data_IF_931738663317
#
_entry.id   IF_931738663317
#
_cell.length_a   1.000
_cell.length_b   1.000
_cell.length_c   1.000
_cell.angle_alpha   90.00
_cell.angle_beta   90.00
_cell.angle_gamma   90.00
#
_symmetry.space_group_name_H-M   'P 1'
#
loop_
_entity.id
_entity.type
_entity.pdbx_description
1 polymer ?
#
# COMPACT_ATOMS: atom_id res chain seq x y z
N UNK A 1 -4.03 -32.47 -8.48
CA UNK A 1 -4.16 -31.27 -8.96
C UNK A 1 -5.70 -30.19 -8.25
N UNK A 2 -6.21 -31.41 -8.33
CA UNK A 2 -8.16 -30.63 -7.49
C UNK A 2 -8.32 -30.16 -6.43
N UNK A 3 -7.42 -30.89 -5.39
CA UNK A 3 -7.34 -30.28 -3.87
C UNK A 3 -6.98 -29.05 -3.61
N UNK A 4 -6.45 -28.58 -4.38
CA UNK A 4 -5.22 -26.76 -4.36
C UNK A 4 -6.26 -25.97 -4.19
N UNK A 5 -6.78 -26.18 -5.32
CA UNK A 5 -8.01 -25.45 -5.88
C UNK A 5 -8.95 -24.96 -5.06
N UNK A 6 -9.20 -26.48 -4.36
CA UNK A 6 -10.39 -26.57 -3.57
C UNK A 6 -10.11 -25.75 -2.08
N UNK A 7 -9.40 -25.88 -1.63
CA UNK A 7 -8.86 -24.93 -0.11
C UNK A 7 -8.59 -23.74 -0.61
N UNK A 8 -8.29 -23.14 -1.62
CA UNK A 8 -8.29 -21.73 -2.20
C UNK A 8 -9.64 -21.53 -2.35
N UNK A 9 -10.58 -21.97 -2.38
CA UNK A 9 -11.56 -21.47 -2.75
C UNK A 9 -12.54 -21.12 -1.34
N UNK A 10 -12.47 -22.09 -0.50
CA UNK A 10 -12.98 -21.68 1.02
C UNK A 10 -11.86 -21.04 1.66
N UNK A 11 -11.03 -20.51 1.67
CA UNK A 11 -9.77 -19.64 2.29
C UNK A 11 -10.37 -17.44 2.17
N UNK A 12 -10.90 -17.94 0.31
CA UNK A 12 -11.47 -17.01 -0.14
C UNK A 12 -12.80 -16.42 0.17
N UNK A 13 -13.70 -17.66 0.62
CA UNK A 13 -14.95 -17.23 1.03
C UNK A 13 -14.88 -17.13 2.61
N UNK A 14 -14.59 -17.25 2.83
CA UNK A 14 -14.02 -17.28 4.72
C UNK A 14 -13.50 -15.87 4.82
N UNK A 15 -12.33 -15.14 3.98
CA UNK A 15 -12.16 -14.05 3.69
C UNK A 15 -13.34 -13.13 3.91
N UNK A 16 -14.20 -13.33 2.70
CA UNK A 16 -15.23 -12.04 2.02
C UNK A 16 -16.43 -12.70 3.41
N UNK A 17 -16.80 -13.53 3.88
CA UNK A 17 -17.36 -13.77 5.19
C UNK A 17 -17.67 -12.26 6.64
N UNK A 18 -16.15 -12.94 6.55
CA UNK A 18 -15.36 -11.97 7.84
C UNK A 18 -15.47 -10.63 7.21
N UNK A 19 -15.17 -10.06 6.32
CA UNK A 19 -15.12 -8.84 5.50
C UNK A 19 -16.49 -8.22 5.55
N UNK A 20 -17.46 -8.67 5.13
CA UNK A 20 -18.77 -8.82 5.08
C UNK A 20 -19.47 -8.27 6.64
N UNK A 21 -18.83 -9.31 7.65
CA UNK A 21 -19.51 -9.24 8.88
C UNK A 21 -18.93 -7.82 9.29
N UNK A 22 -17.57 -7.69 9.07
CA UNK A 22 -16.88 -6.82 10.04
C UNK A 22 -17.76 -5.42 9.37
N UNK A 23 -18.15 -5.16 8.06
CA UNK A 23 -17.98 -4.50 7.82
C UNK A 23 -19.75 -3.65 8.12
N UNK A 24 -20.51 -4.93 7.98
CA UNK A 24 -21.88 -4.55 8.72
C UNK A 24 -22.59 -4.52 10.22
N UNK A 25 -21.36 -4.93 11.03
CA UNK A 25 -20.93 -4.78 12.62
C UNK A 25 -20.97 -2.91 12.41
N UNK A 26 -19.94 -2.34 11.92
CA UNK A 26 -19.07 -1.20 11.76
C UNK A 26 -20.24 -0.46 11.20
N UNK A 27 -20.95 -0.59 10.53
CA UNK A 27 -22.16 0.14 9.95
C UNK A 27 -22.79 0.40 10.83
N UNK A 28 -23.65 -0.50 11.21
CA UNK A 28 -24.91 -0.96 11.96
C UNK A 28 -24.22 -0.44 13.70
N UNK A 29 -23.31 -0.32 14.05
CA UNK A 29 -22.71 0.50 15.41
C UNK A 29 -23.06 1.90 14.87
N UNK A 30 -22.12 2.20 13.97
CA UNK A 30 -22.46 3.72 13.51
C UNK A 30 -23.96 4.38 13.26
N UNK A 31 -24.83 3.79 12.81
CA UNK A 31 -25.85 3.77 12.54
C UNK A 31 -26.50 4.29 13.92
N UNK A 32 -26.79 3.41 14.84
CA UNK A 32 -26.84 3.05 16.30
C UNK A 32 -26.83 4.18 16.93
N UNK A 33 -25.16 5.12 16.99
CA UNK A 33 -24.53 5.45 17.83
C UNK A 33 -25.22 7.29 17.32
N UNK A 34 -24.52 7.22 15.53
CA UNK A 34 -24.83 8.80 15.45
C UNK A 34 -26.20 9.06 14.34
N UNK A 35 -27.18 7.77 14.28
CA UNK A 35 -27.83 7.89 13.50
C UNK A 35 -27.81 8.31 12.11
N UNK A 36 -26.13 8.49 11.57
CA UNK A 36 -25.89 8.91 10.21
C UNK A 36 -24.91 7.74 9.69
N UNK A 37 -24.17 7.88 8.95
CA UNK A 37 -22.99 7.40 8.22
C UNK A 37 -22.12 8.00 8.39
N UNK A 38 -21.43 8.90 9.16
CA UNK A 38 -20.20 9.89 9.50
C UNK A 38 -18.81 9.06 9.27
N UNK A 39 -18.39 8.49 10.52
CA UNK A 39 -17.46 7.50 10.56
C UNK A 39 -17.09 6.24 9.82
N UNK A 40 -18.48 5.81 9.80
CA UNK A 40 -18.19 4.51 9.02
C UNK A 40 -17.87 4.76 7.19
N UNK A 41 -18.10 6.31 6.61
CA UNK A 41 -17.79 6.10 5.39
C UNK A 41 -15.78 6.15 5.31
N UNK A 42 -15.37 6.32 6.86
CA UNK A 42 -13.64 6.54 6.71
C UNK A 42 -13.34 4.94 6.86
N UNK A 43 -14.44 4.22 7.81
CA UNK A 43 -13.47 2.81 8.19
C UNK A 43 -14.05 1.90 6.82
N UNK A 44 -15.04 2.23 6.33
CA UNK A 44 -15.90 1.11 5.33
C UNK A 44 -15.29 1.33 3.97
N UNK A 45 -14.60 2.39 3.34
CA UNK A 45 -13.84 2.69 2.48
C UNK A 45 -12.40 2.20 3.39
N UNK A 46 -11.51 2.08 4.08
CA UNK A 46 -10.71 1.40 4.58
C UNK A 46 -10.65 0.18 3.97
N UNK A 47 -11.48 -0.43 4.69
CA UNK A 47 -12.57 -2.11 4.47
C UNK A 47 -12.23 -2.08 2.84
N UNK A 48 -12.92 -1.49 2.17
CA UNK A 48 -12.73 -2.05 0.59
C UNK A 48 -11.57 -1.95 0.40
N UNK A 49 -10.54 -0.73 0.50
CA UNK A 49 -9.41 -0.51 -0.10
C UNK A 49 -8.77 -1.71 0.54
N UNK A 50 -8.57 -1.89 1.75
CA UNK A 50 -7.59 -3.02 1.88
C UNK A 50 -8.10 -4.22 1.92
N UNK A 51 -9.47 -4.43 2.03
CA UNK A 51 -9.61 -5.88 1.16
C UNK A 51 -9.49 -6.03 0.59
N UNK A 52 -9.94 -5.33 -1.00
CA UNK A 52 -9.91 -5.73 -2.34
C UNK A 52 -8.07 -6.00 -2.32
N UNK A 53 -6.85 -5.26 -1.98
CA UNK A 53 -5.80 -5.73 -2.32
C UNK A 53 -5.29 -6.93 -1.14
N UNK A 54 -5.99 -6.93 -0.12
CA UNK A 54 -5.56 -8.33 0.40
C UNK A 54 -5.99 -9.74 -0.51
N UNK A 55 -7.54 -9.34 -0.61
CA UNK A 55 -7.63 -10.64 -1.86
C UNK A 55 -6.92 -10.90 -2.77
N UNK A 56 -6.95 -9.42 -3.61
CA UNK A 56 -5.34 -9.68 -4.91
C UNK A 56 -4.07 -9.95 -4.45
N UNK A 57 -3.86 -9.72 -3.57
CA UNK A 57 -2.75 -10.65 -2.68
C UNK A 57 -2.29 -11.76 -2.35
N UNK A 58 -3.42 -12.44 -1.72
CA UNK A 58 -3.77 -13.83 -1.07
C UNK A 58 -4.49 -14.61 -2.29
N UNK A 59 -5.22 -14.57 -3.21
CA UNK A 59 -5.78 -15.21 -3.55
C UNK A 59 -5.82 -14.99 -5.08
N UNK A 60 -5.22 -14.22 -6.05
CA UNK A 60 -4.50 -14.43 -7.64
C UNK A 60 -4.04 -15.60 -7.51
N UNK A 61 -3.94 -16.04 -8.71
CA UNK A 61 -3.43 -17.08 -9.29
C UNK A 61 -2.43 -16.96 -9.69
N UNK A 62 -2.15 -15.92 -10.68
CA UNK A 62 -1.03 -15.47 -11.22
C UNK A 62 -0.75 -13.79 -11.03
N UNK A 63 0.82 -13.53 -10.91
CA UNK A 63 0.99 -11.84 -11.19
C UNK A 63 0.09 -11.23 -9.73
N UNK A 64 0.05 -12.15 -8.65
CA UNK A 64 -0.26 -11.22 -7.59
C UNK A 64 -0.49 -9.85 -7.05
N UNK A 65 1.13 -9.75 -6.82
CA UNK A 65 1.84 -8.39 -6.44
C UNK A 65 1.19 -7.35 -7.85
N UNK A 66 1.17 -7.55 -9.10
CA UNK A 66 0.72 -6.50 -9.97
C UNK A 66 -0.32 -6.66 -9.72
N UNK A 67 -1.64 -7.32 -9.97
CA UNK A 67 -2.79 -7.44 -9.32
C UNK A 67 -3.07 -6.51 -8.18
N UNK A 68 -2.35 -6.70 -7.14
CA UNK A 68 -2.91 -5.72 -5.83
C UNK A 68 -2.02 -4.24 -6.46
N UNK A 69 -0.86 -4.27 -6.25
CA UNK A 69 -0.87 -2.86 -6.86
C UNK A 69 -1.41 -1.81 -8.39
N UNK A 70 -1.88 -2.67 -9.23
CA UNK A 70 -3.17 -2.49 -9.84
C UNK A 70 -4.35 -1.50 -9.09
N UNK A 71 -4.26 -2.69 -8.53
CA UNK A 71 -6.01 -2.12 -6.81
C UNK A 71 -5.44 -1.10 -6.15
N UNK A 72 -4.22 -1.03 -5.85
CA UNK A 72 -3.89 0.23 -5.04
C UNK A 72 -3.87 1.81 -6.34
N UNK A 73 -3.33 1.55 -7.25
CA UNK A 73 -3.06 2.47 -8.53
C UNK A 73 -4.66 3.06 -8.59
N UNK A 74 -5.81 2.11 -8.82
CA UNK A 74 -7.25 2.97 -9.34
C UNK A 74 -7.65 3.36 -7.91
N UNK A 75 -7.60 2.61 -6.80
CA UNK A 75 -8.66 2.71 -5.41
C UNK A 75 -7.62 4.33 -4.31
N UNK A 76 -6.64 3.95 -4.16
CA UNK A 76 -5.89 4.96 -3.22
C UNK A 76 -6.17 6.55 -3.92
N UNK A 77 -6.88 6.74 -4.66
CA UNK A 77 -6.76 8.63 -5.09
C UNK A 77 -8.84 8.21 -4.48
N UNK A 78 -9.75 7.63 -5.01
CA UNK A 78 -11.09 7.35 -4.54
C UNK A 78 -11.05 7.53 -2.85
N UNK A 79 -10.05 6.89 -2.73
CA UNK A 79 -9.97 6.20 -0.56
C UNK A 79 -9.50 7.67 -0.64
N UNK A 80 -8.31 8.38 -0.94
CA UNK A 80 -8.53 9.82 -0.08
C UNK A 80 -9.40 10.68 -0.29
N UNK A 81 -9.93 10.79 -1.59
CA UNK A 81 -11.00 11.56 -1.84
C UNK A 81 -12.43 11.37 -0.61
N UNK A 82 -12.69 10.37 -0.35
CA UNK A 82 -13.56 9.79 1.19
C UNK A 82 -13.35 10.29 2.27
N UNK A 83 -11.93 10.17 2.27
CA UNK A 83 -11.47 10.45 3.77
C UNK A 83 -11.35 12.09 3.93
N UNK A 84 -10.54 12.51 2.54
CA UNK A 84 -10.78 14.47 3.10
C UNK A 84 -12.42 14.71 2.86
N UNK A 85 -13.31 14.10 2.35
CA UNK A 85 -14.72 14.48 2.26
C UNK A 85 -15.28 14.39 3.53
N UNK A 86 -15.17 13.10 3.92
CA UNK A 86 -15.94 12.93 5.35
C UNK A 86 -15.11 13.75 6.47
N UNK A 87 -13.97 13.94 6.51
CA UNK A 87 -13.39 14.38 7.71
C UNK A 87 -13.86 15.55 7.68
N UNK A 88 -14.00 16.87 6.19
CA UNK A 88 -14.39 18.04 6.30
C UNK A 88 -15.74 18.16 6.86
N UNK A 89 -16.40 17.22 5.96
CA UNK A 89 -18.24 17.15 6.43
C UNK A 89 -18.57 17.06 8.23
N UNK A 90 -17.77 16.17 8.91
CA UNK A 90 -18.37 15.90 10.02
C UNK A 90 -17.29 15.99 11.05
N UNK A 91 -16.27 16.28 10.92
CA UNK A 91 -15.64 16.27 12.10
C UNK A 91 -14.18 17.46 12.67
N UNK A 92 -14.36 18.49 11.24
CA UNK A 92 -13.82 19.81 11.35
C UNK A 92 -14.66 21.17 11.56
N UNK A 93 -14.18 21.71 12.08
CA UNK A 93 -15.07 23.38 12.22
C UNK A 93 -14.68 23.75 10.98
N UNK A 94 -13.80 23.84 9.73
CA UNK A 94 -12.92 24.70 9.20
C UNK A 94 -12.32 23.22 8.16
N UNK A 95 -13.10 23.69 6.73
CA UNK A 95 -12.07 22.72 6.24
C UNK A 95 -11.16 22.52 5.49
N UNK A 96 -10.05 21.37 5.41
CA UNK A 96 -9.13 21.52 5.37
C UNK A 96 -8.83 20.71 3.87
N UNK A 97 -7.96 21.09 2.54
CA UNK A 97 -8.00 20.32 1.68
C UNK A 97 -6.62 19.43 1.26
N UNK A 98 -6.53 18.39 1.73
CA UNK A 98 -4.66 18.05 1.96
C UNK A 98 -5.05 16.76 0.64
N UNK A 99 -5.57 16.51 0.27
CA UNK A 99 -5.50 15.53 -0.89
C UNK A 99 -4.73 16.19 -1.60
N UNK A 100 -4.69 17.24 -2.10
CA UNK A 100 -4.00 17.99 -3.65
C UNK A 100 -2.75 18.28 -3.32
N UNK A 101 -2.72 19.25 -2.42
CA UNK A 101 -1.14 19.49 -2.21
C UNK A 101 -0.41 18.44 -1.47
N UNK A 102 -0.67 17.53 -0.83
CA UNK A 102 -0.36 16.48 -0.44
C UNK A 102 -0.12 14.88 -0.44
N UNK A 103 -1.65 14.65 -0.51
CA UNK A 103 -2.25 13.41 -0.77
C UNK A 103 -1.52 12.67 -2.26
N UNK A 104 -2.18 13.49 -3.48
CA UNK A 104 -1.78 13.02 -4.76
C UNK A 104 -0.13 13.05 -4.85
N UNK A 105 0.13 13.86 -4.62
CA UNK A 105 2.24 13.71 -4.58
C UNK A 105 2.30 12.36 -4.01
N UNK A 106 2.74 12.36 -2.78
CA UNK A 106 2.44 11.50 -2.60
C UNK A 106 2.23 9.83 -3.21
N UNK A 107 0.72 9.48 -2.72
CA UNK A 107 0.49 8.70 -3.52
C UNK A 107 0.91 8.34 -5.23
N UNK A 108 1.00 9.27 -5.94
CA UNK A 108 2.05 9.07 -7.22
C UNK A 108 3.20 8.98 -7.01
N UNK A 109 4.28 9.06 -5.90
CA UNK A 109 5.57 8.75 -5.98
C UNK A 109 5.39 7.09 -5.63
N UNK A 110 4.72 6.45 -4.85
CA UNK A 110 4.50 5.23 -4.79
C UNK A 110 3.90 4.57 -5.42
N UNK A 111 2.93 4.87 -6.62
CA UNK A 111 2.26 4.40 -7.16
C UNK A 111 3.60 4.12 -8.23
N UNK A 112 4.26 5.23 -8.57
CA UNK A 112 5.42 5.49 -9.93
C UNK A 112 6.51 4.04 -9.06
N UNK A 113 7.22 4.26 -7.94
CA UNK A 113 7.82 3.01 -6.80
C UNK A 113 7.41 1.48 -7.57
N UNK A 114 6.35 1.58 -7.40
CA UNK A 114 5.86 0.11 -6.96
C UNK A 114 5.96 -0.70 -8.33
N UNK A 115 5.25 0.75 -10.09
CA UNK A 115 5.76 0.09 -11.30
C UNK A 115 7.13 -0.06 -12.06
N UNK A 116 7.99 0.79 -11.10
CA UNK A 116 9.80 0.68 -11.32
C UNK A 116 9.83 -0.77 -10.95
N UNK A 117 9.26 -0.55 -9.69
CA UNK A 117 10.14 -2.18 -9.31
C UNK A 117 9.07 -3.40 -9.85
N UNK A 118 8.16 -3.30 -10.47
CA UNK A 118 7.61 -4.62 -11.34
C UNK A 118 8.07 -4.25 -12.74
N UNK A 119 9.12 -3.19 -13.09
CA UNK A 119 9.36 -3.02 -14.41
C UNK A 119 10.93 -3.54 -14.90
N UNK A 120 11.72 -3.24 -13.57
CA UNK A 120 12.93 -4.27 -13.34
C UNK A 120 12.77 -5.27 -13.05
N UNK A 121 11.89 -6.09 -12.44
CA UNK A 121 11.90 -7.56 -12.13
C UNK A 121 11.67 -7.95 -13.60
N UNK A 122 10.75 -7.53 -14.54
CA UNK A 122 10.22 -7.75 -15.52
C UNK A 122 10.96 -7.99 -16.64
N UNK A 123 11.75 -6.62 -16.64
CA UNK A 123 13.51 -6.81 -17.54
C UNK A 123 14.14 -7.16 -17.17
N UNK A 124 14.43 -7.22 -16.00
CA UNK A 124 15.89 -7.64 -15.55
C UNK A 124 16.00 -9.46 -15.13
N UNK A 125 14.48 -10.38 -15.24
CA UNK A 125 14.88 -11.43 -14.84
C UNK A 125 15.25 -11.79 -13.40
N UNK A 126 15.57 -10.69 -12.85
CA UNK A 126 15.84 -10.94 -11.54
C UNK A 126 15.37 -12.00 -10.21
N UNK A 127 16.12 -12.55 -9.88
CA UNK A 127 15.59 -13.20 -8.05
C UNK A 127 14.95 -12.21 -7.35
N UNK A 128 14.47 -13.13 -6.54
CA UNK A 128 13.68 -12.40 -5.57
C UNK A 128 14.79 -11.57 -4.38
N UNK A 129 15.98 -12.15 -4.20
CA UNK A 129 16.73 -11.30 -3.18
C UNK A 129 17.16 -9.61 -3.89
N UNK A 130 17.85 -10.13 -5.28
CA UNK A 130 18.11 -9.05 -6.00
C UNK A 130 16.98 -8.05 -6.12
N UNK A 131 16.04 -8.50 -6.33
CA UNK A 131 14.08 -7.75 -6.51
C UNK A 131 14.29 -6.71 -4.97
N UNK A 132 14.26 -7.37 -3.96
CA UNK A 132 14.14 -6.36 -2.37
C UNK A 132 15.26 -6.09 -2.36
N UNK A 133 16.35 -5.79 -2.98
CA UNK A 133 17.36 -4.73 -2.68
C UNK A 133 17.31 -3.73 -3.65
N UNK A 134 17.01 -4.08 -4.50
CA UNK A 134 16.84 -2.72 -5.41
C UNK A 134 15.32 -1.92 -4.90
N UNK A 135 14.08 -2.81 -4.48
CA UNK A 135 12.78 -1.80 -3.64
C UNK A 135 13.78 -1.10 -2.40
N UNK A 136 14.04 -2.22 -1.74
CA UNK A 136 14.94 -0.73 -0.40
C UNK A 136 15.38 0.18 -1.00
N UNK A 137 16.58 0.18 -1.81
CA UNK A 137 17.11 1.50 -2.83
C UNK A 137 16.34 2.36 -3.06
N UNK A 138 15.25 1.84 -4.22
CA UNK A 138 14.31 2.74 -4.91
C UNK A 138 13.36 3.89 -3.65
N UNK A 139 12.91 3.52 -2.20
CA UNK A 139 12.61 3.37 -1.48
C UNK A 139 13.06 4.48 -0.88
N UNK A 140 14.02 4.85 -0.79
CA UNK A 140 15.38 6.24 -0.18
C UNK A 140 14.53 7.26 -1.16
N UNK A 141 14.46 7.42 -1.93
CA UNK A 141 13.74 8.70 -3.08
C UNK A 141 12.45 9.00 -2.78
N UNK A 142 11.69 7.69 -2.49
CA UNK A 142 10.09 7.94 -1.92
C UNK A 142 10.05 8.55 -1.01
N UNK A 143 10.30 7.78 -0.21
CA UNK A 143 10.41 8.65 1.55
C UNK A 143 10.39 10.07 1.68
N UNK A 144 12.12 10.45 1.09
CA UNK A 144 12.75 11.47 1.25
C UNK A 144 11.71 12.31 0.13
N UNK A 145 10.99 12.46 -0.93
CA UNK A 145 10.00 13.00 -1.50
C UNK A 145 8.67 13.01 -0.50
N UNK A 146 8.07 11.87 -0.13
CA UNK A 146 7.05 11.73 0.99
C UNK A 146 7.22 12.72 1.82
N UNK A 147 8.44 12.60 2.48
CA UNK A 147 8.90 13.75 4.14
C UNK A 147 9.21 14.97 3.66
N UNK A 148 9.10 15.12 2.17
CA UNK A 148 9.44 16.72 1.32
C UNK A 148 7.94 17.40 1.37
N UNK A 149 7.30 16.45 0.88
CA UNK A 149 5.54 16.92 0.82
C UNK A 149 4.92 17.01 1.68
N UNK A 150 5.35 16.21 3.02
CA UNK A 150 4.40 16.25 3.98
C UNK A 150 5.23 17.71 4.90
N UNK A 151 6.28 17.53 5.82
CA UNK A 151 6.89 18.42 6.13
C UNK A 151 6.63 19.80 5.59
N UNK A 152 6.64 19.85 4.49
CA UNK A 152 6.82 21.45 3.88
C UNK A 152 8.48 22.10 3.90
N UNK A 153 9.10 21.30 4.02
CA UNK A 153 10.75 21.94 4.70
C UNK A 153 11.52 21.30 3.59
N UNK A 154 12.92 21.93 3.80
CA UNK A 154 14.07 22.02 3.32
C UNK A 154 14.56 20.29 3.27
N UNK A 155 15.24 19.78 1.97
CA UNK A 155 15.68 18.75 2.30
C UNK A 155 16.85 18.17 3.04
N UNK A 156 17.46 19.05 3.63
CA UNK A 156 18.74 18.87 4.40
C UNK A 156 18.01 18.34 5.81
N UNK A 157 16.48 19.08 6.54
CA UNK A 157 16.23 18.29 7.63
C UNK A 157 15.61 17.59 7.36
N UNK A 158 15.12 17.19 5.84
CA UNK A 158 14.51 16.05 5.54
C UNK A 158 15.24 14.85 6.11
N UNK A 159 16.54 15.01 5.55
CA UNK A 159 17.76 13.67 5.60
C UNK A 159 17.75 13.54 7.11
N UNK A 160 18.39 14.30 7.90
CA UNK A 160 18.20 15.00 9.14
C UNK A 160 17.31 13.58 9.80
N UNK A 161 15.98 13.63 9.42
CA UNK A 161 14.91 13.62 10.42
C UNK A 161 14.64 11.88 9.27
N UNK A 162 14.91 11.71 8.32
CA UNK A 162 14.83 10.36 7.68
C UNK A 162 16.27 9.20 8.11
N UNK A 163 17.31 9.87 8.72
CA UNK A 163 18.36 9.32 8.77
C UNK A 163 18.53 7.91 9.10
N UNK A 164 17.70 7.71 9.90
CA UNK A 164 17.69 6.22 10.19
C UNK A 164 16.95 4.98 9.63
N UNK A 165 15.99 5.71 8.84
CA UNK A 165 15.76 5.67 7.39
C UNK A 165 15.98 4.83 6.10
N UNK A 166 16.52 5.94 6.44
CA UNK A 166 17.77 5.93 4.65
C UNK A 166 18.80 5.02 4.99
N UNK A 167 19.50 4.96 6.11
CA UNK A 167 20.52 3.83 6.78
C UNK A 167 20.40 2.33 6.64
N UNK A 168 19.28 2.06 7.14
CA UNK A 168 17.95 0.91 6.98
C UNK A 168 17.68 0.61 5.13
N UNK A 169 17.30 1.38 4.97
CA UNK A 169 16.65 0.85 3.42
C UNK A 169 18.27 0.54 3.06
N UNK A 170 19.02 1.56 2.45
CA UNK A 170 20.73 1.33 2.38
C UNK A 170 21.09 -0.36 3.03
N UNK A 171 21.24 -0.63 4.08
CA UNK A 171 21.19 -1.86 4.36
C UNK A 171 20.64 -2.86 3.56
N UNK A 172 19.25 -2.92 4.09
CA UNK A 172 18.09 -3.73 3.57
C UNK A 172 18.81 -4.02 1.85
N UNK A 173 18.90 -3.03 1.51
CA UNK A 173 19.47 -2.90 -0.16
C UNK A 173 20.58 -3.62 -0.69
N UNK A 174 21.56 -3.61 0.23
CA UNK A 174 22.93 -4.21 0.29
C UNK A 174 22.60 -5.87 0.45
N UNK A 175 21.91 -5.82 1.60
CA UNK A 175 21.47 -7.66 2.07
C UNK A 175 21.18 -8.05 0.90
N UNK A 176 20.18 -7.62 0.34
CA UNK A 176 19.16 -8.19 -0.43
C UNK A 176 19.77 -8.53 -1.94
N UNK A 177 20.96 -7.60 -2.32
CA UNK A 177 21.31 -7.70 -3.66
C UNK A 177 22.63 -8.57 -3.73
N UNK A 178 23.56 -9.04 -2.56
CA UNK A 178 24.72 -10.02 -2.07
C UNK A 178 23.47 -11.41 -2.23
N UNK A 179 22.53 -10.98 -0.98
CA UNK A 179 21.74 -12.45 -1.29
C UNK A 179 21.62 -13.06 -2.54
N UNK A 180 20.51 -11.99 -3.48
CA UNK A 180 20.52 -12.40 -4.86
C UNK A 180 21.80 -12.71 -5.52
N UNK A 181 22.53 -12.24 -5.44
CA UNK A 181 23.99 -12.83 -6.20
C UNK A 181 24.05 -14.37 -5.76
N UNK A 182 23.93 -14.39 -4.42
CA UNK A 182 24.62 -16.09 -3.97
C UNK A 182 23.43 -17.24 -4.63
N UNK A 183 21.92 -16.59 -4.61
CA UNK A 183 20.80 -17.17 -4.92
C UNK A 183 21.00 -17.54 -6.12
N UNK A 184 21.63 -16.91 -7.10
CA UNK A 184 21.68 -17.15 -8.83
C UNK A 184 22.76 -17.88 -8.97
N UNK A 185 24.15 -18.13 -7.96
CA UNK A 185 25.14 -19.42 -8.26
C UNK A 185 24.18 -20.57 -7.79
N UNK A 186 23.54 -20.69 -6.60
CA UNK A 186 23.24 -21.81 -6.61
C UNK A 186 22.10 -22.77 -7.44
N UNK A 187 21.59 -21.68 -8.75
CA UNK A 187 20.87 -22.55 -9.49
C UNK A 187 21.63 -22.80 -10.93
N UNK A 188 22.43 -22.81 -10.81
CA UNK A 188 23.38 -23.15 -12.25
C UNK A 188 24.33 -24.35 -11.64
#
# INVERSE_FOLDING_TARGET
>A
MKESNKKGSWGRKLFWILFFLVFGITAVTNLAIDHQFTWFRIVGSSLIFAGMLLDALFFSKNARVIHSVSIFTVLVVPYFMVLERTVNTYFLDAPIYWLRPIGLPIALTWIAYFWINIGIRKLLHWNMGSCLGIASLLAIPAVVVTNLVANQTNVYSIIEMSFVTIVTLLGCGALGLIAGLFMRKRTR
#
